data_IF_075556801684
#
_entry.id   IF_075556801684
#
_cell.length_a   1.000
_cell.length_b   1.000
_cell.length_c   1.000
_cell.angle_alpha   90.00
_cell.angle_beta   90.00
_cell.angle_gamma   90.00
#
_symmetry.space_group_name_H-M   'P 1'
#
loop_
_entity.id
_entity.type
_entity.pdbx_description
1 polymer ?
#
# COMPACT_ATOMS: atom_id res chain seq x y z
N UNK A 1 14.78 3.39 -11.49
CA UNK A 1 15.27 4.49 -10.51
C UNK A 1 16.43 5.49 -10.52
N UNK A 2 15.79 6.66 -10.79
CA UNK A 2 17.32 7.94 -11.32
C UNK A 2 18.23 7.48 -9.74
N UNK A 3 19.63 7.74 -10.41
CA UNK A 3 20.41 7.72 -8.89
C UNK A 3 20.50 9.12 -8.41
N UNK A 4 20.25 9.22 -6.99
CA UNK A 4 20.44 10.26 -6.63
C UNK A 4 19.16 11.00 -5.71
N UNK A 5 18.09 10.83 -5.75
CA UNK A 5 17.04 10.83 -4.87
C UNK A 5 16.30 10.01 -3.94
N UNK A 6 16.16 10.34 -3.00
CA UNK A 6 14.66 9.33 -2.38
C UNK A 6 13.54 9.89 -2.91
N UNK A 7 12.79 8.69 -3.25
CA UNK A 7 11.96 8.65 -3.78
C UNK A 7 10.46 7.89 -3.08
N UNK A 8 9.37 8.89 -2.68
CA UNK A 8 7.94 8.44 -2.30
C UNK A 8 7.24 8.26 -2.97
N UNK A 9 6.65 7.40 -3.14
CA UNK A 9 5.38 6.47 -4.15
C UNK A 9 4.18 7.06 -3.13
N UNK A 10 3.16 7.89 -3.52
CA UNK A 10 1.64 7.49 -2.73
C UNK A 10 0.75 7.31 -3.86
N UNK A 11 -0.12 6.39 -3.27
CA UNK A 11 -1.02 5.46 -4.13
C UNK A 11 -2.39 5.34 -3.64
N UNK A 12 -3.16 5.56 -4.47
CA UNK A 12 -4.32 5.21 -3.72
C UNK A 12 -5.11 4.05 -4.70
N UNK A 13 -5.85 3.05 -4.02
CA UNK A 13 -6.16 1.84 -4.75
C UNK A 13 -7.52 1.67 -3.85
N UNK A 14 -7.63 1.56 -5.18
CA UNK A 14 -9.97 1.47 -4.79
C UNK A 14 -10.36 -0.54 -5.14
N UNK A 15 -10.47 -0.91 -3.91
CA UNK A 15 -11.00 -2.32 -4.21
C UNK A 15 -12.39 -2.43 -4.88
N UNK A 16 -12.24 -3.00 -5.92
CA UNK A 16 -13.74 -2.92 -6.45
C UNK A 16 -14.39 -4.36 -6.43
N UNK A 17 -15.52 -4.55 -5.95
CA UNK A 17 -16.34 -5.35 -5.86
C UNK A 17 -16.80 -6.48 -7.17
N UNK A 18 -16.49 -7.90 -7.01
CA UNK A 18 -17.02 -8.52 -7.99
C UNK A 18 -19.00 -8.75 -8.30
N UNK A 19 -19.21 -8.55 -9.33
CA UNK A 19 -20.73 -8.57 -9.40
C UNK A 19 -20.85 -9.84 -9.63
N UNK A 20 -21.35 -10.55 -9.03
CA UNK A 20 -21.70 -11.91 -9.63
C UNK A 20 -23.06 -11.95 -8.54
N UNK A 21 -24.10 -12.18 -9.28
CA UNK A 21 -25.46 -12.52 -8.56
C UNK A 21 -25.42 -13.08 -7.31
N UNK A 22 -24.66 -13.87 -7.21
CA UNK A 22 -24.79 -14.83 -5.72
C UNK A 22 -23.92 -14.43 -4.96
N UNK A 23 -22.29 -13.74 -5.10
CA UNK A 23 -21.48 -13.26 -4.34
C UNK A 23 -21.39 -12.15 -4.10
N UNK A 24 -21.54 -11.39 -3.09
CA UNK A 24 -21.59 -9.59 -2.92
C UNK A 24 -20.37 -9.61 -1.92
N UNK A 25 -19.44 -10.05 -2.11
CA UNK A 25 -18.00 -10.30 -1.58
C UNK A 25 -17.01 -8.98 -2.13
N UNK A 26 -16.21 -8.50 -1.62
CA UNK A 26 -15.30 -7.62 -1.97
C UNK A 26 -13.79 -8.38 -2.75
N UNK A 27 -13.67 -8.98 -3.33
CA UNK A 27 -12.91 -9.70 -4.44
C UNK A 27 -11.61 -8.66 -5.15
N UNK A 28 -10.38 -8.60 -4.35
CA UNK A 28 -9.80 -7.99 -4.74
C UNK A 28 -8.50 -9.00 -5.08
N UNK A 29 -8.66 -9.62 -6.31
CA UNK A 29 -7.82 -11.10 -6.57
C UNK A 29 -6.04 -10.23 -6.47
N UNK A 30 -5.85 -8.98 -6.78
CA UNK A 30 -4.40 -9.08 -7.38
C UNK A 30 -4.35 -7.95 -5.55
N UNK A 31 -4.84 -7.91 -5.10
CA UNK A 31 -4.52 -7.00 -3.73
C UNK A 31 -3.53 -8.13 -2.97
N UNK A 32 -4.05 -9.51 -2.59
CA UNK A 32 -2.95 -10.16 -1.24
C UNK A 32 -1.84 -10.43 -2.49
N UNK A 33 -1.49 -10.32 -3.97
CA UNK A 33 -0.30 -10.52 -4.38
C UNK A 33 0.42 -8.55 -3.91
N UNK A 34 -0.60 -7.49 -4.09
CA UNK A 34 0.07 -6.14 -4.27
C UNK A 34 0.97 -6.15 -2.24
N UNK A 35 0.05 -6.68 -2.10
CA UNK A 35 0.37 -6.87 0.29
C UNK A 35 1.59 -7.65 0.00
N UNK A 36 1.97 -8.59 -1.24
CA UNK A 36 2.95 -9.48 -0.47
C UNK A 36 4.39 -8.88 -1.28
N UNK A 37 3.89 -7.97 -2.02
CA UNK A 37 5.79 -6.95 -2.40
C UNK A 37 5.75 -5.67 -1.47
N UNK A 38 4.81 -5.12 -0.83
CA UNK A 38 4.90 -4.75 0.27
C UNK A 38 5.07 -4.66 1.88
N UNK A 39 6.53 -4.55 1.86
CA UNK A 39 6.81 -5.52 3.38
C UNK A 39 6.03 -4.65 4.46
N UNK A 40 6.22 -4.66 5.47
CA UNK A 40 5.53 -3.85 6.91
C UNK A 40 7.17 -3.47 7.14
N UNK A 41 6.87 -2.26 7.35
CA UNK A 41 8.36 -1.58 8.48
C UNK A 41 9.44 -2.81 9.15
N UNK A 42 8.96 -3.19 9.95
CA UNK A 42 9.33 -3.77 11.05
C UNK A 42 9.59 -5.11 10.13
N UNK A 43 9.49 -5.79 9.15
CA UNK A 43 9.86 -7.27 8.65
C UNK A 43 11.66 -6.57 8.40
N UNK A 44 11.55 -5.55 7.59
CA UNK A 44 13.05 -5.32 6.78
C UNK A 44 14.20 -4.81 7.87
N UNK A 45 13.74 -4.94 9.26
CA UNK A 45 14.79 -4.65 10.03
C UNK A 45 15.06 -5.90 10.94
N UNK A 46 15.14 -7.44 10.61
CA UNK A 46 15.57 -8.34 11.46
C UNK A 46 16.53 -8.85 11.02
N UNK A 47 17.90 -9.41 12.15
CA UNK A 47 19.26 -8.05 12.09
C UNK A 47 20.38 -9.53 11.23
N UNK A 48 19.85 -10.93 11.00
CA UNK A 48 21.13 -12.00 9.88
C UNK A 48 20.11 -11.61 8.72
N UNK A 49 21.20 -12.18 7.48
CA UNK A 49 21.16 -12.37 6.46
C UNK A 49 20.94 -11.19 5.21
N UNK A 50 21.83 -10.79 4.59
CA UNK A 50 21.54 -10.42 3.04
C UNK A 50 20.16 -9.62 2.94
N UNK A 51 20.07 -8.26 3.38
CA UNK A 51 18.81 -7.73 3.18
C UNK A 51 18.68 -7.22 1.78
N UNK A 52 17.79 -7.78 0.79
CA UNK A 52 17.65 -7.64 -0.15
C UNK A 52 16.73 -6.40 -0.43
N UNK A 53 16.89 -6.03 -1.32
CA UNK A 53 16.41 -4.03 -1.48
C UNK A 53 14.52 -4.39 -1.81
N UNK A 54 13.99 -4.13 -0.65
CA UNK A 54 12.62 -4.18 -0.29
C UNK A 54 11.87 -2.81 -0.58
N UNK A 55 10.75 -2.87 -1.05
CA UNK A 55 9.76 -1.78 -1.14
C UNK A 55 8.93 -2.15 0.35
N UNK A 56 9.18 -0.94 0.93
CA UNK A 56 8.25 -0.78 2.48
C UNK A 56 7.24 0.03 1.76
N UNK A 57 5.38 -0.60 2.21
CA UNK A 57 4.66 -0.02 2.31
C UNK A 57 3.89 0.38 3.13
N UNK A 58 3.64 1.65 4.04
CA UNK A 58 2.49 2.18 4.65
C UNK A 58 1.51 2.34 4.13
N UNK A 59 0.25 1.58 4.87
CA UNK A 59 -1.02 1.90 5.12
C UNK A 59 -1.35 3.73 5.72
N UNK A 60 -2.04 4.45 4.89
CA UNK A 60 -2.06 5.80 5.56
C UNK A 60 -3.31 6.01 5.69
N UNK A 61 -3.70 6.42 7.45
CA UNK A 61 -4.78 6.27 8.08
C UNK A 61 -5.91 7.45 7.32
N UNK A 62 -6.65 7.20 6.70
CA UNK A 62 -7.73 8.50 5.62
C UNK A 62 -8.46 9.11 6.91
N UNK A 63 -8.60 8.42 8.19
CA UNK A 63 -9.49 9.67 8.75
C UNK A 63 -8.50 10.45 9.62
N UNK A 64 -7.41 10.45 9.15
CA UNK A 64 -6.77 11.83 10.04
C UNK A 64 -6.65 12.98 8.44
N UNK A 65 -7.16 12.24 7.22
CA UNK A 65 -6.66 13.32 6.17
C UNK A 65 -8.19 14.43 6.00
N UNK A 66 -7.79 15.24 5.91
CA UNK A 66 -9.08 16.72 6.16
C UNK A 66 -10.44 15.72 5.10
N UNK A 67 -11.61 15.93 5.54
CA UNK A 67 -12.98 15.62 4.13
C UNK A 67 -13.43 16.84 3.62
N UNK A 68 -13.06 17.45 2.40
CA UNK A 68 -13.82 18.70 2.21
C UNK A 68 -15.19 18.48 1.51
N UNK A 69 -15.25 17.51 0.56
CA UNK A 69 -16.69 16.74 -0.32
C UNK A 69 -17.38 16.01 1.12
N UNK A 70 -18.45 16.21 1.43
CA UNK A 70 -18.94 16.00 2.54
C UNK A 70 -19.76 14.74 1.92
N UNK A 71 -20.52 14.63 0.38
CA UNK A 71 -21.17 13.81 0.10
C UNK A 71 -20.48 12.27 -0.76
N UNK A 72 -19.20 12.26 -0.47
CA UNK A 72 -18.44 11.16 -0.54
C UNK A 72 -17.87 10.57 0.48
N UNK A 73 -18.79 9.23 0.44
CA UNK A 73 -18.48 8.27 1.77
C UNK A 73 -16.97 7.81 1.96
N UNK A 74 -16.54 8.28 2.75
CA UNK A 74 -15.10 7.33 2.88
C UNK A 74 -15.26 5.62 3.09
N UNK A 75 -15.66 4.71 1.90
CA UNK A 75 -15.74 3.63 2.65
C UNK A 75 -14.45 2.35 2.73
N UNK A 76 -14.31 1.37 3.34
CA UNK A 76 -13.70 0.23 3.12
C UNK A 76 -12.80 -0.13 2.26
N UNK A 77 -13.21 0.23 0.66
CA UNK A 77 -13.26 0.14 -0.45
C UNK A 77 -11.48 1.14 -0.98
N UNK A 78 -11.37 2.04 0.08
CA UNK A 78 -10.81 3.05 -0.67
C UNK A 78 -9.13 2.81 0.71
N UNK A 79 -8.21 2.75 -0.20
CA UNK A 79 -6.83 2.66 0.77
C UNK A 79 -5.63 3.79 -0.25
N UNK A 80 -5.33 4.43 0.57
CA UNK A 80 -3.88 5.32 0.35
C UNK A 80 -2.44 4.77 1.25
N UNK A 81 -1.79 4.57 0.56
CA UNK A 81 -0.59 3.74 0.59
C UNK A 81 0.96 4.82 0.42
N UNK A 82 1.43 4.39 0.70
CA UNK A 82 3.40 5.51 0.94
C UNK A 82 4.37 4.41 0.98
N UNK A 83 4.73 4.37 -0.61
CA UNK A 83 5.74 3.23 -0.64
C UNK A 83 7.36 4.21 -1.00
N UNK A 84 7.79 3.30 -0.26
CA UNK A 84 9.62 3.66 -0.20
C UNK A 84 10.33 2.30 -0.74
N UNK A 85 11.37 2.40 -1.49
CA UNK A 85 12.35 1.52 -1.60
C UNK A 85 13.81 1.79 -0.77
N UNK A 86 13.62 0.87 -0.08
CA UNK A 86 14.70 0.23 1.14
C UNK A 86 16.13 0.13 -0.31
N UNK A 87 17.19 1.31 -0.32
CA UNK A 87 18.08 0.19 -0.60
C UNK A 87 19.28 -0.28 0.80
N UNK A 88 20.03 -0.78 0.00
CA UNK A 88 21.34 -0.85 0.98
C UNK A 88 22.08 0.19 1.31
N UNK A 89 22.12 0.36 2.49
CA UNK A 89 23.56 1.40 2.53
C UNK A 89 24.62 0.73 2.17
N UNK A 90 25.06 1.23 1.04
CA UNK A 90 26.46 0.61 0.63
C UNK A 90 27.47 1.69 1.59
#
# INVERSE_FOLDING_TARGET
MSRGSEKVLYLALEKRYNFSLDDLDVVANGYARFRSFCKDDQECRMPDDVLLPCFVGEQIDIFKIPQYIREYERGRDLELWRIRYCKKRC
#
